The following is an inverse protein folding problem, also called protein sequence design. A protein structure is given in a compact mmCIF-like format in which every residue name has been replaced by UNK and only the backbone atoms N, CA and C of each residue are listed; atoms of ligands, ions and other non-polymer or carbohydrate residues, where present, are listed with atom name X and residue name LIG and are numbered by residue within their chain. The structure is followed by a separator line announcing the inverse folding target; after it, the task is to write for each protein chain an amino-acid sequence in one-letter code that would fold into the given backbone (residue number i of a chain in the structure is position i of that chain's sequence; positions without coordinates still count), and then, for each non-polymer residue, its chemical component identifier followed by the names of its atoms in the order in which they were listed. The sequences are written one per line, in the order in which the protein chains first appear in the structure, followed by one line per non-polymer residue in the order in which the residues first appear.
data_IF_042558504192
#
_entry.id   IF_042558504192
#
_cell.length_a   1.000
_cell.length_b   1.000
_cell.length_c   1.000
_cell.angle_alpha   90.00
_cell.angle_beta   90.00
_cell.angle_gamma   90.00
#
_symmetry.space_group_name_H-M   'P 1'
#
loop_
_entity.id
_entity.type
_entity.pdbx_description
1 polymer ?
#
# COMPACT_ATOMS: atom_id res chain seq x y z
N UNK A 1 22.47 40.31 20.44
CA UNK A 1 21.24 38.98 19.03
C UNK A 1 21.52 37.77 19.30
N UNK A 2 21.10 36.67 19.74
CA UNK A 2 21.26 35.37 20.26
C UNK A 2 20.41 34.66 19.20
N UNK A 3 21.45 34.26 17.98
CA UNK A 3 21.12 33.20 17.25
C UNK A 3 20.40 32.10 17.92
N UNK A 4 19.07 31.80 18.59
CA UNK A 4 18.78 30.53 18.67
C UNK A 4 18.38 29.93 17.02
N UNK A 5 19.44 28.81 16.78
CA UNK A 5 19.44 28.12 16.82
C UNK A 5 17.42 26.76 16.39
N UNK A 6 16.61 26.76 16.04
CA UNK A 6 15.61 25.87 16.55
C UNK A 6 16.24 24.94 16.07
N UNK A 7 16.53 24.18 16.84
CA UNK A 7 16.98 22.45 16.64
C UNK A 7 16.11 22.01 15.90
N UNK A 8 15.75 21.94 14.59
CA UNK A 8 14.89 20.67 13.67
C UNK A 8 14.60 19.90 14.63
N UNK A 9 13.02 19.54 14.99
CA UNK A 9 13.12 18.17 15.73
C UNK A 9 12.76 17.32 15.11
N UNK A 10 13.51 16.14 15.01
CA UNK A 10 13.02 14.62 14.02
C UNK A 10 11.87 14.52 13.87
N UNK A 11 11.40 14.08 12.61
CA UNK A 11 9.81 13.39 12.58
C UNK A 11 10.08 12.32 12.99
N UNK A 12 8.49 12.75 13.96
CA UNK A 12 7.83 10.97 14.67
C UNK A 12 6.84 10.86 14.10
N UNK A 13 6.88 9.84 13.51
CA UNK A 13 5.95 8.62 13.09
C UNK A 13 5.22 7.33 14.45
N UNK A 14 4.48 7.37 13.91
CA UNK A 14 3.81 6.29 14.65
C UNK A 14 4.12 5.01 13.79
N UNK A 15 4.66 3.80 14.50
CA UNK A 15 4.33 2.51 14.31
C UNK A 15 3.74 1.11 14.79
N UNK A 16 3.23 0.32 14.05
CA UNK A 16 1.98 -0.50 14.67
C UNK A 16 2.94 -1.74 14.29
N UNK A 17 3.48 -2.98 15.31
CA UNK A 17 4.13 -3.95 15.12
C UNK A 17 3.46 -5.09 14.14
N UNK A 18 2.35 -5.11 14.59
CA UNK A 18 1.10 -5.91 14.24
C UNK A 18 1.46 -7.59 14.91
N UNK A 19 0.96 -8.42 13.79
CA UNK A 19 0.53 -9.64 14.30
C UNK A 19 1.76 -10.62 13.40
N UNK A 20 1.90 -12.18 13.67
CA UNK A 20 2.50 -13.09 13.17
C UNK A 20 3.89 -12.98 12.77
N UNK A 21 4.00 -12.45 11.48
CA UNK A 21 5.25 -11.93 10.84
C UNK A 21 5.54 -10.31 11.29
N UNK A 22 4.59 -9.63 11.58
CA UNK A 22 4.59 -8.56 12.04
C UNK A 22 6.13 -8.11 12.68
N UNK A 23 5.90 -8.25 13.66
CA UNK A 23 7.40 -7.49 14.88
C UNK A 23 8.41 -7.93 14.35
N UNK A 24 8.90 -9.32 13.81
CA UNK A 24 9.99 -9.29 13.02
C UNK A 24 10.47 -8.53 11.66
N UNK A 25 9.29 -7.95 10.70
CA UNK A 25 9.88 -7.21 9.99
C UNK A 25 9.52 -6.12 10.43
N UNK A 26 9.10 -5.30 11.42
CA UNK A 26 8.86 -4.15 11.90
C UNK A 26 10.74 -4.10 12.23
N UNK A 27 11.17 -4.45 12.70
CA UNK A 27 12.28 -4.30 13.81
C UNK A 27 13.20 -4.01 12.36
N UNK A 28 12.91 -4.94 11.44
CA UNK A 28 14.19 -5.07 10.93
C UNK A 28 14.29 -3.93 9.90
N UNK A 29 13.22 -3.53 9.29
CA UNK A 29 12.98 -2.24 8.95
C UNK A 29 13.29 -0.88 9.70
N UNK A 30 12.63 -0.71 10.79
CA UNK A 30 13.26 0.17 11.64
C UNK A 30 14.96 0.48 11.79
N UNK A 31 15.83 -0.62 11.67
CA UNK A 31 17.13 -0.96 11.90
C UNK A 31 17.80 -0.41 10.50
N UNK A 32 17.10 -0.80 9.03
CA UNK A 32 17.20 -0.22 8.23
C UNK A 32 17.59 1.04 7.81
N UNK A 33 16.31 1.92 8.52
CA UNK A 33 16.00 3.08 8.38
C UNK A 33 17.04 3.76 9.08
N UNK A 34 17.13 3.28 10.42
CA UNK A 34 18.06 4.20 11.13
C UNK A 34 19.51 4.06 10.70
N UNK A 35 20.27 2.52 10.11
CA UNK A 35 21.35 2.99 9.27
C UNK A 35 21.34 4.03 8.07
N UNK A 36 20.32 3.48 7.82
CA UNK A 36 20.42 4.91 5.94
C UNK A 36 20.24 6.03 6.27
N UNK A 37 19.90 6.33 7.96
CA UNK A 37 20.33 8.12 8.51
C UNK A 37 18.78 8.62 8.19
N UNK A 38 17.68 7.78 8.34
CA UNK A 38 16.38 8.47 8.06
C UNK A 38 16.12 9.66 9.27
N UNK A 39 16.72 9.69 10.17
CA UNK A 39 16.51 10.70 11.42
C UNK A 39 14.85 10.98 11.62
N UNK A 40 14.82 9.95 12.62
CA UNK A 40 12.57 9.50 12.46
C UNK A 40 12.45 9.05 14.25
N UNK A 41 12.23 9.80 14.77
CA UNK A 41 11.52 8.92 16.13
C UNK A 41 10.27 8.16 15.89
N UNK A 42 9.98 7.06 16.28
CA UNK A 42 9.22 6.11 16.57
C UNK A 42 8.38 6.11 17.54
N UNK A 43 7.27 6.31 17.63
CA UNK A 43 6.04 6.13 18.78
C UNK A 43 5.77 4.62 18.22
N UNK A 44 6.33 3.37 19.17
CA UNK A 44 5.74 1.83 18.91
C UNK A 44 4.90 1.09 19.46
N UNK A 45 3.70 0.55 19.14
CA UNK A 45 3.02 0.29 20.03
C UNK A 45 2.67 -1.48 19.47
N UNK A 46 2.29 -2.38 20.30
CA UNK A 46 1.94 -3.75 19.75
C UNK A 46 0.52 -3.40 19.13
N UNK A 47 0.01 -3.81 18.26
CA UNK A 47 -1.58 -3.85 17.87
C UNK A 47 -1.70 -4.99 17.30
N UNK A 48 -3.30 -5.66 17.45
CA UNK A 48 -3.98 -6.72 16.58
C UNK A 48 -4.35 -7.80 17.63
N UNK A 49 -4.74 -9.06 17.18
CA UNK A 49 -5.03 -10.21 18.17
C UNK A 49 -4.04 -10.47 19.36
N UNK A 50 -3.27 -10.82 19.05
CA UNK A 50 -2.51 -10.65 20.51
C UNK A 50 -2.66 -9.57 21.27
N UNK A 51 -2.92 -8.27 21.53
CA UNK A 51 -2.74 -7.20 21.99
C UNK A 51 -4.63 -7.21 22.78
N UNK A 52 -4.89 -8.06 21.68
CA UNK A 52 -6.79 -7.96 22.21
C UNK A 52 -6.76 -9.21 23.03
N UNK A 53 -5.90 -10.09 22.91
CA UNK A 53 -6.16 -11.39 23.78
C UNK A 53 -5.27 -10.67 25.04
N UNK A 54 -4.72 -10.10 25.30
CA UNK A 54 -3.97 -9.74 26.33
C UNK A 54 -4.71 -8.37 27.20
N UNK A 55 -5.61 -7.23 26.42
CA UNK A 55 -5.82 -6.06 27.21
C UNK A 55 -7.27 -5.85 26.63
N UNK A 56 -7.85 -6.24 25.97
CA UNK A 56 -9.17 -6.22 25.40
C UNK A 56 -10.00 -5.32 24.04
N UNK A 57 -8.19 -4.68 23.35
CA UNK A 57 -8.15 -3.78 22.60
C UNK A 57 -7.16 -4.24 21.44
N UNK A 58 -7.64 -3.80 20.24
CA UNK A 58 -6.65 -4.43 18.98
C UNK A 58 -5.94 -3.22 19.27
N UNK A 59 -6.41 -2.24 19.01
CA UNK A 59 -5.19 -0.70 19.07
C UNK A 59 -5.29 -0.26 20.81
N UNK A 60 -4.66 0.03 21.56
CA UNK A 60 -4.36 0.33 22.98
C UNK A 60 -4.12 1.90 22.27
N UNK A 61 -5.04 2.48 23.60
CA UNK A 61 -5.46 4.11 23.88
C UNK A 61 -4.38 5.01 22.98
N UNK A 62 -2.94 4.82 23.73
CA UNK A 62 -2.08 5.53 23.48
C UNK A 62 -1.09 5.06 22.03
N UNK A 63 -1.87 4.07 21.13
CA UNK A 63 -1.68 4.07 19.75
C UNK A 63 -2.57 5.16 19.00
N UNK A 64 -3.84 5.22 19.31
CA UNK A 64 -4.82 6.88 18.87
C UNK A 64 -4.36 7.85 19.40
N UNK A 65 -3.69 7.89 20.13
CA UNK A 65 -3.27 9.44 20.86
C UNK A 65 -2.14 9.80 19.83
N UNK A 66 -0.74 8.74 19.76
CA UNK A 66 -0.37 8.83 18.75
C UNK A 66 -0.69 9.03 17.23
N UNK A 67 -1.26 8.02 17.26
CA UNK A 67 -1.77 8.53 15.39
C UNK A 67 -2.24 10.21 15.28
N UNK A 68 -2.97 10.52 16.01
CA UNK A 68 -3.78 11.85 16.29
C UNK A 68 -2.50 12.66 16.32
N UNK A 69 -1.63 12.72 16.90
CA UNK A 69 -0.40 13.79 16.89
C UNK A 69 0.40 13.76 15.77
N UNK A 70 0.85 12.26 15.18
CA UNK A 70 2.22 12.29 14.30
C UNK A 70 1.09 12.30 13.04
N UNK A 71 -0.37 11.99 12.69
CA UNK A 71 -0.75 12.00 11.45
C UNK A 71 0.22 11.38 10.54
N UNK A 72 0.86 10.25 10.76
CA UNK A 72 2.05 9.18 9.96
C UNK A 72 2.13 8.16 10.37
N UNK A 73 1.63 6.60 9.92
CA UNK A 73 1.62 5.11 10.65
C UNK A 73 2.16 4.67 9.66
N UNK A 74 2.92 3.68 10.17
CA UNK A 74 3.52 2.61 9.25
C UNK A 74 3.19 1.40 10.11
N UNK A 75 2.38 0.52 9.30
CA UNK A 75 1.34 -0.39 10.09
C UNK A 75 2.14 -1.84 9.14
N UNK A 76 2.52 -2.80 10.00
CA UNK A 76 2.49 -4.24 9.65
C UNK A 76 1.34 -4.87 9.79
N UNK A 77 1.86 -6.24 8.86
CA UNK A 77 0.25 -6.87 9.15
C UNK A 77 -1.03 -7.30 10.21
N UNK A 78 -1.80 -7.24 10.34
CA UNK A 78 -2.62 -7.19 11.62
C UNK A 78 -3.74 -8.60 11.46
N UNK A 79 -3.83 -9.15 12.15
CA UNK A 79 -4.92 -10.24 12.21
C UNK A 79 -5.97 -9.79 12.78
N UNK A 80 -7.12 -10.03 12.26
CA UNK A 80 -8.29 -9.44 12.57
C UNK A 80 -8.69 -10.59 13.68
N UNK A 81 -9.35 -10.76 14.53
CA UNK A 81 -10.28 -11.72 15.38
C UNK A 81 -11.41 -12.25 14.60
N UNK A 82 -11.52 -13.74 14.52
CA UNK A 82 -12.32 -14.25 13.91
C UNK A 82 -13.71 -14.12 14.85
N UNK A 83 -14.65 -13.60 14.79
CA UNK A 83 -16.10 -13.53 15.88
C UNK A 83 -16.97 -12.50 14.76
N UNK A 84 -18.42 -12.55 15.86
CA UNK A 84 -19.49 -11.72 15.44
C UNK A 84 -18.69 -10.38 15.77
N UNK A 85 -18.60 -9.20 15.44
CA UNK A 85 -18.76 -7.42 15.96
C UNK A 85 -17.21 -7.08 15.29
N UNK A 86 -16.05 -8.14 14.84
CA UNK A 86 -15.01 -7.31 14.39
C UNK A 86 -15.24 -7.03 12.71
N UNK A 87 -14.79 -5.73 12.74
CA UNK A 87 -14.39 -5.12 11.34
C UNK A 87 -13.16 -5.38 11.00
N UNK A 88 -12.44 -5.08 9.15
CA UNK A 88 -11.32 -5.17 9.45
C UNK A 88 -10.68 -3.37 9.90
N UNK A 89 -9.48 -4.00 10.89
CA UNK A 89 -8.72 -2.85 11.18
C UNK A 89 -8.60 -1.82 10.22
N UNK A 90 -8.20 -2.14 8.85
CA UNK A 90 -7.55 -1.58 7.73
C UNK A 90 -8.96 -0.85 7.16
N UNK A 91 -10.07 -1.42 7.11
CA UNK A 91 -11.50 -0.97 6.93
C UNK A 91 -11.75 0.51 7.79
N UNK A 92 -11.62 -0.24 9.22
CA UNK A 92 -11.62 1.25 10.37
C UNK A 92 -11.13 2.27 10.55
N UNK A 93 -9.54 1.79 9.56
CA UNK A 93 -8.37 3.35 9.99
C UNK A 93 -8.73 3.80 8.28
N UNK A 94 -8.76 3.37 7.21
CA UNK A 94 -9.47 3.89 6.02
C UNK A 94 -10.42 5.37 6.23
N UNK A 95 -11.60 4.60 6.94
CA UNK A 95 -13.01 5.57 7.25
C UNK A 95 -12.55 6.55 8.30
N UNK A 96 -11.74 5.89 9.41
CA UNK A 96 -11.98 7.34 10.33
C UNK A 96 -10.75 8.50 9.99
N UNK A 97 -9.71 8.13 9.08
CA UNK A 97 -8.94 9.10 8.63
C UNK A 97 -9.04 9.48 7.44
N UNK A 98 -10.16 8.97 6.71
CA UNK A 98 -10.35 8.81 5.40
C UNK A 98 -9.83 9.26 4.21
N UNK A 99 -8.66 8.04 4.37
CA UNK A 99 -7.80 7.96 3.32
C UNK A 99 -7.88 7.11 2.31
N UNK A 100 -8.37 8.20 1.37
CA UNK A 100 -9.27 7.47 -0.06
C UNK A 100 -8.44 7.36 -0.99
N UNK A 101 -7.27 7.72 -1.11
CA UNK A 101 -6.36 7.02 -2.14
C UNK A 101 -5.55 6.05 -1.68
N UNK A 102 -5.77 4.46 -1.89
CA UNK A 102 -4.50 3.56 -2.09
C UNK A 102 -3.83 3.52 -3.24
N UNK A 103 -2.63 3.38 -2.83
CA UNK A 103 -1.21 3.63 -3.74
C UNK A 103 -0.75 2.04 -3.79
N UNK A 104 -0.69 1.57 -4.81
CA UNK A 104 0.18 0.09 -4.75
C UNK A 104 0.86 0.13 -5.98
N UNK A 105 2.09 0.17 -5.76
CA UNK A 105 3.12 0.17 -7.35
C UNK A 105 3.90 -1.38 -7.15
N UNK A 106 3.39 -1.81 -8.54
CA UNK A 106 3.95 -3.39 -8.52
C UNK A 106 5.10 -3.21 -9.95
N UNK A 107 6.32 -3.77 -9.79
CA UNK A 107 7.76 -3.65 -10.84
C UNK A 107 8.10 -4.74 -10.25
N UNK A 108 8.50 -5.40 -11.36
CA UNK A 108 9.30 -6.24 -11.59
C UNK A 108 10.44 -6.33 -11.22
N UNK A 109 11.48 -7.16 -10.75
CA UNK A 109 12.75 -7.15 -10.60
C UNK A 109 13.61 -8.59 -10.75
N UNK A 110 14.76 -8.15 -10.47
CA UNK A 110 15.88 -9.19 -11.57
C UNK A 110 15.86 -10.08 -10.14
N UNK A 111 15.94 -10.59 -8.73
CA UNK A 111 15.70 -11.52 -8.15
C UNK A 111 14.39 -12.67 -8.42
N UNK A 112 13.33 -12.18 -8.88
CA UNK A 112 12.32 -12.99 -9.23
C UNK A 112 12.06 -13.27 -10.41
N UNK A 113 12.05 -14.58 -10.70
CA UNK A 113 12.06 -15.40 -12.21
C UNK A 113 10.11 -15.40 -12.40
N UNK A 114 9.82 -14.20 -13.48
CA UNK A 114 8.28 -14.72 -13.46
C UNK A 114 8.24 -14.83 -14.87
N UNK A 115 7.08 -15.59 -15.23
CA UNK A 115 6.84 -15.49 -17.54
C UNK A 115 6.89 -13.81 -17.33
N UNK A 116 6.63 -12.96 -16.52
CA UNK A 116 6.25 -11.79 -17.25
C UNK A 116 7.34 -10.75 -17.17
N UNK A 117 8.33 -9.88 -17.74
CA UNK A 117 9.03 -9.00 -18.19
C UNK A 117 8.55 -7.35 -17.98
N UNK A 118 8.94 -6.38 -17.95
CA UNK A 118 9.00 -5.07 -17.88
C UNK A 118 7.63 -4.66 -17.28
N UNK A 119 7.32 -5.38 -16.21
CA UNK A 119 6.16 -4.94 -15.48
C UNK A 119 6.44 -3.63 -14.67
N UNK A 120 5.43 -3.18 -14.59
CA UNK A 120 5.68 -1.27 -14.02
C UNK A 120 4.31 -0.72 -13.50
N UNK A 121 3.39 -1.03 -12.68
CA UNK A 121 1.97 -0.41 -12.86
C UNK A 121 2.11 0.14 -11.31
N UNK A 122 1.51 1.14 -11.29
CA UNK A 122 0.78 1.68 -10.35
C UNK A 122 -1.19 1.60 -9.78
N UNK A 123 -1.22 0.90 -9.13
CA UNK A 123 -2.68 0.61 -9.02
C UNK A 123 -3.16 1.96 -7.82
N UNK A 124 -3.84 3.22 -8.39
CA UNK A 124 -4.62 3.98 -7.54
C UNK A 124 -6.21 3.76 -7.41
N UNK A 125 -6.48 2.94 -6.25
CA UNK A 125 -8.00 2.27 -5.75
C UNK A 125 -8.23 3.33 -4.73
N UNK A 126 -9.78 3.36 -5.40
CA UNK A 126 -11.07 4.35 -4.45
C UNK A 126 -10.82 3.66 -2.85
N UNK A 127 -10.81 4.24 -1.99
CA UNK A 127 -10.47 3.66 -0.95
C UNK A 127 -11.34 3.46 0.34
N UNK A 128 -12.37 4.60 -0.23
CA UNK A 128 -13.50 4.57 1.27
C UNK A 128 -15.14 4.47 0.61
N UNK A 129 -15.72 3.85 -0.54
CA UNK A 129 -16.89 3.82 -0.67
C UNK A 129 -16.82 2.07 -1.42
N UNK A 130 -17.68 2.15 -2.57
CA UNK A 130 -18.03 0.81 -3.50
C UNK A 130 -18.74 0.04 -2.51
N UNK A 131 -18.74 -1.26 -2.58
CA UNK A 131 -19.28 -2.48 -1.64
C UNK A 131 -18.54 -2.42 -0.57
N UNK A 132 -17.43 -1.61 0.08
CA UNK A 132 -16.96 -1.53 1.25
C UNK A 132 -17.67 -0.30 2.33
N UNK A 133 -18.49 0.27 1.40
CA UNK A 133 -19.56 0.93 2.64
C UNK A 133 -20.39 -0.04 3.32
N UNK A 134 -20.31 -1.15 3.12
CA UNK A 134 -21.03 -2.26 3.49
C UNK A 134 -22.84 -2.00 3.84
N UNK A 135 -23.01 -1.36 2.85
CA UNK A 135 -24.73 -1.35 2.89
C UNK A 135 -25.20 -2.51 2.05
N UNK A 136 -25.91 -3.11 2.68
CA UNK A 136 -26.35 -4.44 2.75
C UNK A 136 -27.70 -5.02 3.38
N UNK A 137 -28.88 -5.54 2.46
CA UNK A 137 -30.42 -5.49 2.71
C UNK A 137 -30.75 -6.76 2.61
N UNK A 138 -31.31 -7.58 3.29
CA UNK A 138 -32.43 -8.67 3.23
C UNK A 138 -33.43 -8.85 2.95
N UNK A 139 -33.95 -8.76 1.73
CA UNK A 139 -35.23 -8.29 0.89
C UNK A 139 -36.59 -9.59 1.40
N UNK A 140 -35.63 -11.02 1.24
CA UNK A 140 -36.71 -11.96 1.75
C UNK A 140 -35.70 -12.70 2.22
N UNK A 141 -35.62 -14.04 2.77
CA UNK A 141 -34.79 -15.22 3.00
C UNK A 141 -34.05 -15.77 2.53
N UNK A 142 -34.38 -15.40 1.35
CA UNK A 142 -33.64 -15.75 -0.52
C UNK A 142 -32.84 -15.22 -1.04
N UNK A 143 -33.13 -13.27 -0.86
CA UNK A 143 -32.60 -12.52 -1.82
C UNK A 143 -31.83 -11.10 -0.97
N UNK A 144 -30.66 -11.07 -1.23
CA UNK A 144 -30.16 -9.84 -0.18
C UNK A 144 -30.00 -8.97 -1.67
N UNK A 145 -29.57 -7.72 -1.01
CA UNK A 145 -29.41 -6.47 -1.89
C UNK A 145 -27.85 -6.34 -1.27
N UNK A 146 -26.65 -6.08 -1.89
CA UNK A 146 -25.49 -5.45 -2.07
C UNK A 146 -25.48 -3.92 -2.82
N UNK A 147 -25.31 -2.63 -2.05
CA UNK A 147 -25.57 -1.48 -2.89
C UNK A 147 -23.62 -1.24 -2.74
N UNK A 148 -23.29 -0.69 -4.05
CA UNK A 148 -22.34 -0.32 -4.47
C UNK A 148 -23.01 0.99 -4.52
N UNK A 149 -22.09 2.02 -3.66
CA UNK A 149 -21.83 3.30 -3.59
C UNK A 149 -21.60 4.11 -4.33
N UNK A 150 -21.15 4.91 -5.60
CA UNK A 150 -20.24 5.97 -6.00
C UNK A 150 -20.83 7.30 -6.01
N UNK A 151 -19.24 7.88 -5.35
CA UNK A 151 -19.67 9.87 -5.59
C UNK A 151 -19.18 10.39 -6.21
N UNK A 152 -19.77 11.67 -6.99
CA UNK A 152 -18.56 12.29 -7.35
C UNK A 152 -17.45 12.77 -6.80
N UNK A 153 -17.62 13.29 -5.56
CA UNK A 153 -16.45 13.68 -5.01
C UNK A 153 -15.43 12.40 -4.49
N UNK A 154 -15.76 11.40 -4.20
CA UNK A 154 -14.61 10.07 -4.07
C UNK A 154 -13.93 9.65 -5.67
N UNK A 155 -14.87 9.64 -6.40
CA UNK A 155 -14.52 9.69 -8.17
C UNK A 155 -12.86 10.82 -8.51
N UNK A 156 -13.55 11.94 -8.10
CA UNK A 156 -12.98 13.35 -8.78
C UNK A 156 -11.38 12.98 -7.64
N UNK A 157 -11.69 12.90 -6.61
CA UNK A 157 -10.13 13.13 -5.92
C UNK A 157 -9.22 11.60 -6.19
N UNK A 158 -9.81 10.79 -6.14
CA UNK A 158 -8.99 9.41 -6.82
C UNK A 158 -8.68 9.69 -7.69
N UNK A 159 -9.00 10.02 -8.88
CA UNK A 159 -8.84 10.70 -10.27
C UNK A 159 -7.69 11.39 -10.32
N UNK A 160 -8.11 12.72 -9.80
CA UNK A 160 -6.76 13.97 -9.65
C UNK A 160 -5.48 13.40 -9.33
N UNK A 161 -5.62 12.53 -8.10
CA UNK A 161 -4.78 12.04 -7.19
C UNK A 161 -3.54 10.78 -8.26
N UNK A 162 -4.03 10.60 -9.29
CA UNK A 162 -3.21 9.34 -10.13
C UNK A 162 -2.82 10.17 -11.32
N UNK A 163 -3.61 11.16 -12.03
CA UNK A 163 -3.43 12.51 -12.50
C UNK A 163 -2.14 13.07 -12.02
N UNK A 164 -1.80 13.90 -10.91
CA UNK A 164 -1.16 14.45 -9.92
C UNK A 164 0.08 13.61 -9.64
N UNK A 165 0.05 12.29 -9.58
CA UNK A 165 0.94 11.27 -9.41
C UNK A 165 1.75 11.31 -10.64
N UNK A 166 1.16 11.15 -12.02
CA UNK A 166 1.66 11.12 -13.35
C UNK A 166 3.18 12.07 -13.27
N UNK A 167 2.37 13.15 -13.31
CA UNK A 167 2.89 14.39 -13.55
C UNK A 167 4.46 14.17 -12.94
N UNK A 168 4.32 14.40 -11.17
CA UNK A 168 5.32 14.22 -10.44
C UNK A 168 6.38 13.34 -10.20
N UNK A 169 6.19 12.55 -10.30
CA UNK A 169 6.85 10.71 -10.77
C UNK A 169 6.95 10.41 -12.88
N UNK A 170 6.89 11.66 -13.66
CA UNK A 170 7.39 11.25 -14.87
C UNK A 170 6.70 9.83 -15.56
N UNK A 171 5.49 9.45 -15.24
CA UNK A 171 4.60 8.83 -15.63
C UNK A 171 3.66 9.07 -16.94
N UNK A 172 3.71 8.11 -17.84
CA UNK A 172 2.95 8.53 -19.20
C UNK A 172 1.24 8.62 -19.60
N UNK A 173 0.57 7.46 -18.77
CA UNK A 173 -0.65 7.07 -19.40
C UNK A 173 -1.40 6.68 -17.68
N UNK A 174 -2.70 7.65 -17.91
CA UNK A 174 -3.65 6.72 -16.51
C UNK A 174 -4.28 6.10 -17.23
N UNK A 175 -4.88 4.44 -17.32
CA UNK A 175 -5.80 4.16 -17.76
C UNK A 175 -6.93 4.04 -16.47
N UNK A 176 -8.15 4.42 -16.88
CA UNK A 176 -9.42 4.41 -16.32
C UNK A 176 -10.42 2.92 -16.49
N UNK A 177 -10.24 2.19 -15.10
CA UNK A 177 -10.79 0.65 -14.87
C UNK A 177 -12.39 0.80 -14.43
N UNK A 178 -13.08 0.55 -15.00
CA UNK A 178 -14.45 0.51 -14.72
C UNK A 178 -15.39 -1.04 -15.50
N UNK A 179 -16.76 -0.58 -15.23
CA UNK A 179 -17.52 -1.80 -16.00
C UNK A 179 -18.77 -0.83 -16.30
N UNK A 180 -18.80 0.31 -16.73
CA UNK A 180 -19.89 1.01 -17.22
C UNK A 180 -20.97 0.21 -18.57
N UNK A 181 -20.25 -0.47 -19.32
CA UNK A 181 -21.41 -1.37 -20.10
C UNK A 181 -22.68 -1.86 -18.97
N UNK A 182 -22.53 -2.18 -18.07
CA UNK A 182 -22.88 -2.78 -17.58
C UNK A 182 -23.60 -1.79 -15.99
N UNK A 183 -23.08 -0.92 -15.44
CA UNK A 183 -22.67 -0.06 -14.29
C UNK A 183 -23.16 1.48 -14.79
N UNK A 184 -23.96 1.70 -15.69
CA UNK A 184 -24.06 2.71 -16.72
C UNK A 184 -24.15 3.68 -16.03
N UNK A 185 -24.94 4.04 -14.69
CA UNK A 185 -24.62 5.24 -14.34
C UNK A 185 -23.32 5.47 -12.96
N UNK A 186 -23.41 4.42 -12.34
CA UNK A 186 -22.11 4.42 -10.96
C UNK A 186 -20.79 4.54 -12.14
N UNK A 187 -20.51 3.26 -13.05
CA UNK A 187 -19.44 3.10 -13.59
C UNK A 187 -19.37 4.45 -14.49
N UNK A 188 -19.92 4.82 -14.97
CA UNK A 188 -20.20 5.71 -16.40
C UNK A 188 -20.00 7.08 -16.01
N UNK A 189 -20.14 7.23 -14.44
CA UNK A 189 -19.94 8.79 -13.76
C UNK A 189 -18.43 8.47 -13.71
N UNK A 190 -17.71 8.05 -13.12
CA UNK A 190 -16.52 7.87 -13.21
C UNK A 190 -15.90 7.67 -14.18
N UNK A 191 -15.67 6.98 -14.91
CA UNK A 191 -15.58 7.25 -16.55
C UNK A 191 -15.83 8.57 -17.04
N UNK A 192 -16.60 9.02 -16.65
CA UNK A 192 -17.09 10.49 -17.14
C UNK A 192 -15.94 11.77 -16.81
N UNK A 193 -15.80 11.67 -15.26
CA UNK A 193 -15.32 12.39 -14.63
C UNK A 193 -13.90 12.36 -14.79
N UNK A 194 -13.29 11.10 -14.80
CA UNK A 194 -12.15 10.32 -15.42
C UNK A 194 -11.82 11.49 -16.75
N UNK A 195 -12.79 11.23 -17.61
CA UNK A 195 -12.09 12.09 -18.75
C UNK A 195 -12.62 13.82 -18.90
N UNK A 196 -13.09 14.03 -18.04
CA UNK A 196 -13.40 15.74 -17.96
C UNK A 196 -11.89 16.27 -16.98
N UNK A 197 -11.76 15.48 -16.14
CA UNK A 197 -10.04 15.78 -15.14
C UNK A 197 -8.75 15.90 -16.52
N UNK A 198 -9.03 14.60 -17.42
CA UNK A 198 -7.90 14.19 -18.15
C UNK A 198 -7.65 15.25 -19.20
N UNK A 199 -8.38 16.55 -19.26
CA UNK A 199 -8.39 17.36 -20.04
C UNK A 199 -7.46 18.26 -19.40
N UNK A 200 -6.83 18.69 -18.03
CA UNK A 200 -6.56 19.61 -17.44
C UNK A 200 -4.76 18.98 -17.01
N UNK A 201 -4.66 17.53 -17.92
CA UNK A 201 -3.38 17.07 -18.07
C UNK A 201 -2.83 16.52 -19.36
N UNK A 202 -2.74 17.90 -20.19
CA UNK A 202 -2.94 17.02 -21.68
C UNK A 202 -1.05 16.96 -21.92
N UNK A 203 -0.41 16.67 -21.19
CA UNK A 203 0.87 15.72 -21.77
C UNK A 203 0.73 14.11 -21.11
N UNK A 204 -0.53 13.75 -20.19
CA UNK A 204 -0.19 12.27 -19.70
C UNK A 204 -1.72 11.88 -20.89
N UNK A 205 -1.21 11.16 -21.14
CA UNK A 205 -2.21 9.64 -21.95
C UNK A 205 -3.16 9.18 -21.32
N UNK A 206 -4.54 8.98 -21.98
CA UNK A 206 -5.44 9.14 -21.00
C UNK A 206 -6.72 8.03 -21.53
N UNK A 207 -6.65 7.11 -21.13
CA UNK A 207 -7.82 6.38 -21.40
C UNK A 207 -8.58 5.04 -21.04
N UNK A 208 -9.21 4.17 -21.29
CA UNK A 208 -10.61 3.56 -20.52
C UNK A 208 -10.55 2.24 -20.50
N UNK A 209 -10.43 1.53 -19.91
CA UNK A 209 -11.29 -0.33 -20.71
C UNK A 209 -11.71 -1.03 -19.01
N UNK A 210 -12.68 -2.02 -19.44
CA UNK A 210 -13.66 -2.35 -19.13
C UNK A 210 -12.83 -3.42 -18.76
N UNK A 211 -13.10 -3.88 -16.71
CA UNK A 211 -12.46 -4.47 -16.09
C UNK A 211 -12.09 -5.59 -16.20
N UNK A 212 -13.22 -6.36 -16.67
CA UNK A 212 -12.84 -7.71 -17.62
C UNK A 212 -11.84 -8.13 -18.72
N UNK A 213 -11.56 -7.10 -19.36
CA UNK A 213 -10.62 -6.71 -20.52
C UNK A 213 -9.46 -6.37 -20.03
N UNK A 214 -9.35 -5.48 -18.76
CA UNK A 214 -7.84 -5.49 -17.60
C UNK A 214 -7.71 -6.47 -17.41
N UNK A 215 -8.20 -7.63 -16.76
CA UNK A 215 -7.65 -8.42 -16.28
C UNK A 215 -7.17 -9.53 -16.86
N UNK A 216 -7.67 -9.31 -18.33
CA UNK A 216 -7.03 -10.37 -19.66
C UNK A 216 -5.97 -9.59 -19.63
N UNK A 217 -6.05 -8.36 -20.42
CA UNK A 217 -4.58 -7.76 -21.11
C UNK A 217 -3.71 -7.51 -19.99
N UNK A 218 -3.65 -7.64 -19.11
CA UNK A 218 -2.67 -7.23 -17.91
C UNK A 218 -1.82 -8.97 -17.95
N UNK A 219 -3.04 -10.13 -17.91
CA UNK A 219 -1.83 -11.13 -18.22
C UNK A 219 -1.22 -11.50 -19.81
N UNK A 220 -1.74 -10.77 -20.44
CA UNK A 220 -1.01 -11.05 -21.87
C UNK A 220 -0.33 -9.75 -22.09
N UNK A 221 -0.71 -8.47 -21.74
CA UNK A 221 0.42 -7.90 -22.42
C UNK A 221 0.78 -6.32 -20.80
N UNK A 222 1.28 -7.46 -20.26
CA UNK A 222 1.22 -5.89 -18.51
C UNK A 222 2.18 -5.17 -19.07
N UNK A 223 3.45 -4.87 -19.84
CA UNK A 223 4.02 -4.11 -20.09
C UNK A 223 3.14 -2.42 -20.80
N UNK A 224 2.34 -3.03 -21.37
CA UNK A 224 1.37 -1.65 -21.76
C UNK A 224 0.21 -0.99 -20.70
N UNK A 225 0.59 -1.38 -19.69
CA UNK A 225 0.01 -0.12 -18.59
C UNK A 225 0.76 0.26 -17.46
N UNK A 226 0.46 1.45 -17.33
CA UNK A 226 1.43 2.45 -16.45
C UNK A 226 0.73 2.98 -15.11
N UNK A 227 -0.18 3.63 -15.16
CA UNK A 227 -0.95 3.89 -14.13
C UNK A 227 -2.37 3.58 -14.07
N UNK A 228 -3.33 2.60 -13.23
CA UNK A 228 -4.75 2.24 -13.30
C UNK A 228 -5.45 3.19 -12.29
N UNK A 229 -6.19 3.63 -12.46
CA UNK A 229 -6.95 4.08 -11.68
C UNK A 229 -8.76 3.84 -11.86
N UNK A 230 -9.01 3.38 -10.44
CA UNK A 230 -10.33 2.18 -10.41
C UNK A 230 -10.75 2.66 -9.12
N UNK A 231 -12.00 1.98 -9.16
CA UNK A 231 -13.15 2.23 -7.74
C UNK A 231 -12.38 0.82 -7.31
N UNK A 232 -12.76 0.60 -5.96
CA UNK A 232 -12.17 0.15 -4.37
C UNK A 232 -12.30 -1.50 -5.10
N UNK A 233 -13.74 -2.06 -5.06
CA UNK A 233 -13.71 -3.33 -5.33
C UNK A 233 -12.44 -3.79 -6.20
N UNK A 234 -12.61 -3.18 -7.66
CA UNK A 234 -11.47 -3.55 -8.96
C UNK A 234 -10.43 -3.43 -8.46
N UNK A 235 -9.91 -2.35 -7.81
CA UNK A 235 -8.75 -1.88 -7.07
C UNK A 235 -8.02 -3.26 -6.32
N UNK A 236 -9.13 -3.81 -5.32
CA UNK A 236 -8.95 -5.07 -4.66
C UNK A 236 -8.54 -6.31 -5.29
N UNK A 237 -9.04 -6.67 -6.43
CA UNK A 237 -9.17 -7.52 -7.44
C UNK A 237 -7.65 -7.60 -8.16
N UNK A 238 -7.59 -6.38 -8.45
CA UNK A 238 -6.53 -6.19 -9.55
C UNK A 238 -5.14 -5.73 -9.30
N UNK A 239 -4.80 -5.11 -8.13
CA UNK A 239 -3.89 -5.32 -7.05
C UNK A 239 -2.94 -6.64 -7.11
N UNK A 240 -3.94 -7.22 -6.51
CA UNK A 240 -3.58 -8.82 -6.00
C UNK A 240 -3.14 -9.60 -7.44
N UNK A 241 -3.79 -9.35 -8.62
CA UNK A 241 -3.52 -9.63 -10.21
C UNK A 241 -2.36 -8.97 -10.15
N UNK A 242 -2.00 -8.17 -10.25
CA UNK A 242 -0.95 -7.51 -10.36
C UNK A 242 0.50 -7.46 -9.70
N UNK A 243 -0.07 -8.49 -8.34
CA UNK A 243 1.12 -8.64 -7.58
C UNK A 243 1.49 -10.07 -7.89
N UNK A 244 0.82 -10.91 -8.39
CA UNK A 244 1.32 -11.72 -9.04
C UNK A 244 2.08 -12.04 -10.01
N UNK A 245 1.89 -10.74 -10.79
CA UNK A 245 2.93 -11.07 -11.99
C UNK A 245 4.26 -10.36 -11.73
N UNK A 246 4.69 -10.36 -10.65
CA UNK A 246 6.07 -9.43 -10.42
C UNK A 246 6.36 -10.58 -8.93
N UNK A 247 5.90 -11.61 -8.82
CA UNK A 247 6.52 -12.60 -7.82
C UNK A 247 5.28 -13.02 -6.65
N UNK A 248 4.87 -11.99 -6.33
CA UNK A 248 3.72 -12.17 -5.10
C UNK A 248 3.73 -11.15 -3.92
N UNK A 249 2.77 -11.25 -3.36
CA UNK A 249 2.78 -10.07 -2.27
C UNK A 249 3.60 -9.47 -1.65
N UNK A 250 4.19 -10.64 -0.93
CA UNK A 250 5.60 -10.15 -0.47
C UNK A 250 6.55 -9.00 -1.02
N UNK A 251 6.09 -8.85 -2.11
CA UNK A 251 7.13 -7.58 -2.92
C UNK A 251 6.19 -6.80 -3.19
N UNK A 252 4.78 -6.39 -2.69
CA UNK A 252 4.23 -5.41 -3.25
C UNK A 252 3.55 -4.18 -1.78
N UNK A 253 4.76 -3.04 -1.70
CA UNK A 253 4.21 -2.30 -0.69
C UNK A 253 2.87 -1.63 -1.26
N UNK A 254 2.50 -0.63 -0.43
CA UNK A 254 0.90 0.42 -0.16
C UNK A 254 0.94 1.35 0.34
N UNK A 255 0.49 2.61 0.03
CA UNK A 255 0.48 3.79 1.14
C UNK A 255 -1.31 3.86 0.87
N UNK A 256 -1.54 4.53 2.25
CA UNK A 256 -3.19 4.88 2.40
C UNK A 256 -3.04 6.39 2.53
N UNK A 257 -3.13 7.26 1.26
CA UNK A 257 -3.44 8.94 2.03
C UNK A 257 -4.80 9.10 2.21
N UNK A 258 -4.59 9.86 2.97
CA UNK A 258 -5.62 11.20 3.02
C UNK A 258 -5.34 12.30 2.80
N UNK A 259 -6.06 13.66 3.25
CA UNK A 259 -5.87 15.11 3.10
C UNK A 259 -4.74 14.86 4.31
N UNK A 260 -4.94 15.07 5.48
CA UNK A 260 -4.39 15.31 7.04
C UNK A 260 -3.81 13.84 7.63
N UNK A 261 -3.81 12.70 7.06
CA UNK A 261 -3.17 11.77 7.29
C UNK A 261 -2.72 10.51 6.53
N UNK A 262 -1.13 10.21 6.38
CA UNK A 262 -1.13 9.06 5.70
C UNK A 262 -0.60 7.57 6.12
N UNK A 263 -0.95 6.52 5.83
CA UNK A 263 -1.04 5.24 6.34
C UNK A 263 -0.01 4.44 5.56
N UNK A 264 1.21 3.71 6.05
CA UNK A 264 2.27 2.76 4.54
C UNK A 264 1.92 1.96 5.95
N UNK A 265 1.62 0.58 4.71
CA UNK A 265 1.72 -0.96 4.58
C UNK A 265 2.17 -1.71 3.62
N UNK A 266 2.79 -3.21 3.91
CA UNK A 266 2.56 -3.83 2.89
C UNK A 266 1.40 -4.63 2.80
N UNK A 267 0.89 -5.10 1.72
CA UNK A 267 -0.29 -5.75 1.34
C UNK A 267 -0.30 -7.24 1.38
N UNK A 268 0.77 -7.66 1.81
CA UNK A 268 0.56 -8.96 2.60
C UNK A 268 -0.41 -9.62 3.43
N UNK A 269 -0.39 -10.56 4.27
CA UNK A 269 -0.76 -11.00 5.63
C UNK A 269 0.44 -11.11 6.63
N UNK A 270 -0.14 -11.46 7.62
CA UNK A 270 0.53 -11.83 8.93
C UNK A 270 1.66 -13.05 8.59
N UNK A 271 1.13 -14.08 7.69
CA UNK A 271 2.05 -15.04 7.74
C UNK A 271 2.33 -16.17 9.29
N UNK A 272 0.77 -16.53 10.17
CA UNK A 272 1.62 -17.04 10.95
C UNK A 272 1.93 -18.30 10.81
N UNK A 273 2.05 -18.56 9.85
CA UNK A 273 2.85 -20.28 9.77
C UNK A 273 4.19 -20.05 9.23
N UNK A 274 4.55 -18.94 9.43
CA UNK A 274 6.09 -18.83 9.41
C UNK A 274 6.75 -17.62 10.37
N UNK A 275 5.69 -17.12 11.60
CA UNK A 275 5.81 -16.37 12.76
C UNK A 275 7.01 -16.91 13.90
N UNK A 276 7.92 -16.29 13.95
CA UNK A 276 8.94 -16.12 14.87
C UNK A 276 9.77 -17.48 14.31
N UNK A 277 10.15 -17.36 12.89
CA UNK A 277 11.39 -18.35 12.18
C UNK A 277 12.53 -17.77 11.96
N UNK A 278 12.15 -16.42 11.79
CA UNK A 278 13.55 -15.52 11.43
C UNK A 278 13.55 -15.51 9.55
N UNK A 279 12.58 -15.77 8.77
CA UNK A 279 12.97 -16.01 7.44
C UNK A 279 11.84 -15.05 6.77
N UNK A 280 10.90 -14.39 7.41
CA UNK A 280 10.11 -13.06 6.53
C UNK A 280 10.84 -12.31 5.79
N UNK A 281 10.39 -11.91 4.25
CA UNK A 281 10.87 -11.27 3.73
C UNK A 281 10.40 -9.55 3.92
N UNK A 282 11.46 -8.76 4.63
CA UNK A 282 11.07 -7.33 4.85
C UNK A 282 10.69 -6.10 3.60
N UNK A 283 10.56 -6.69 2.38
CA UNK A 283 11.17 -6.48 1.45
C UNK A 283 9.80 -5.18 1.36
N UNK A 284 8.46 -5.18 1.06
CA UNK A 284 7.18 -5.41 0.79
C UNK A 284 7.17 -3.78 2.17
N UNK A 285 7.30 -3.85 3.31
CA UNK A 285 7.09 -3.08 4.32
C UNK A 285 8.56 -2.35 4.13
N UNK A 286 9.65 -2.42 3.87
CA UNK A 286 10.71 -1.86 3.38
C UNK A 286 10.24 -0.77 2.28
N UNK A 287 9.97 -1.02 1.34
CA UNK A 287 9.02 -0.39 0.16
C UNK A 287 8.28 0.43 1.07
N UNK A 288 7.39 0.15 1.66
CA UNK A 288 6.16 1.23 1.97
C UNK A 288 6.79 2.36 3.24
N UNK A 289 8.07 2.04 4.06
CA UNK A 289 8.49 3.13 4.29
C UNK A 289 9.17 3.97 3.59
N UNK A 290 10.06 3.39 2.46
CA UNK A 290 10.20 4.42 1.21
C UNK A 290 9.29 5.42 1.27
N UNK A 291 7.93 4.64 0.84
CA UNK A 291 6.93 5.68 0.13
C UNK A 291 6.72 6.59 1.77
N UNK A 292 6.75 5.90 2.75
CA UNK A 292 6.71 7.36 3.78
C UNK A 292 8.07 8.29 4.11
N UNK A 293 9.25 7.55 3.75
CA UNK A 293 9.77 8.69 2.95
C UNK A 293 9.95 9.86 2.52
N UNK A 294 9.58 9.25 1.08
CA UNK A 294 9.11 10.42 0.09
C UNK A 294 7.76 11.18 0.36
N UNK A 295 7.18 10.76 1.26
CA UNK A 295 5.66 11.90 2.05
C UNK A 295 6.27 12.53 2.72
N UNK A 296 7.11 12.75 3.12
CA UNK A 296 7.92 13.46 4.64
C UNK A 296 8.93 14.51 3.84
N UNK A 297 9.64 14.00 2.99
CA UNK A 297 10.20 15.26 1.70
C UNK A 297 11.80 14.47 1.81
N UNK A 298 12.01 13.13 2.89
CA UNK A 298 13.10 12.79 2.49
C UNK A 298 13.50 11.77 1.66
N UNK A 299 13.31 12.38 0.53
CA UNK A 299 13.43 11.58 -0.91
C UNK A 299 14.76 10.63 -1.35
N UNK A 300 15.99 11.54 -0.66
CA UNK A 300 17.52 10.78 -0.86
C UNK A 300 17.73 9.72 -0.19
N UNK A 301 17.09 9.84 1.29
CA UNK A 301 17.25 8.52 2.22
C UNK A 301 15.98 6.99 1.60
N UNK A 302 15.13 7.78 0.76
CA UNK A 302 14.20 6.39 0.10
C UNK A 302 15.17 6.03 -1.20
N UNK A 303 15.40 6.77 -2.05
CA UNK A 303 16.34 6.62 -2.93
C UNK A 303 17.89 5.56 -3.05
N UNK A 304 18.52 6.30 -1.79
CA UNK A 304 19.34 5.57 -0.98
C UNK A 304 19.11 3.91 -0.70
N UNK A 305 17.57 3.89 0.56
CA UNK A 305 17.55 2.53 0.31
C UNK A 305 16.85 1.71 -0.51
N UNK A 306 16.31 2.32 -1.69
CA UNK A 306 16.09 1.50 -2.89
C UNK A 306 17.00 0.65 -3.77
N UNK A 307 18.10 1.77 -4.06
CA UNK A 307 19.32 1.52 -4.87
C UNK A 307 19.59 -0.02 -3.93
N UNK A 308 20.06 0.34 -2.54
CA UNK A 308 20.80 -0.84 -1.70
C UNK A 308 20.24 -2.63 -1.87
N UNK A 309 18.38 -2.30 -1.62
CA UNK A 309 17.95 -3.24 -2.54
C UNK A 309 18.01 -3.51 -3.36
N UNK A 310 17.82 -3.13 -4.64
CA UNK A 310 18.07 -3.50 -6.19
C UNK A 310 19.17 -4.16 -6.04
N UNK A 311 20.56 -4.08 -5.43
CA UNK A 311 22.23 -4.28 -5.37
C UNK A 311 21.73 -5.73 -4.66
N UNK A 312 21.24 -6.24 -3.56
CA UNK A 312 21.07 -7.14 -3.13
C UNK A 312 20.31 -8.45 -4.08
N UNK A 313 19.27 -7.56 -4.59
CA UNK A 313 18.27 -8.22 -4.88
C UNK A 313 18.74 -8.83 -6.71
N UNK A 314 19.60 -7.91 -7.23
CA UNK A 314 20.61 -8.10 -8.41
C UNK A 314 21.92 -9.31 -8.15
N UNK A 315 22.74 -9.17 -7.23
CA UNK A 315 23.47 -10.27 -6.40
C UNK A 315 22.89 -11.36 -6.42
N UNK A 316 21.61 -11.50 -6.20
CA UNK A 316 20.84 -12.95 -5.77
C UNK A 316 21.41 -13.97 -4.72
N UNK A 317 22.46 -13.67 -3.96
CA UNK A 317 23.46 -14.67 -3.25
C UNK A 317 22.38 -14.45 -1.60
N UNK A 318 22.19 -13.38 -1.30
CA UNK A 318 21.32 -13.38 0.08
C UNK A 318 20.24 -12.95 -0.42
N UNK A 319 19.04 -14.27 -0.48
CA UNK A 319 17.79 -13.87 -0.60
C UNK A 319 17.11 -14.71 0.78
N UNK A 320 15.76 -14.44 0.88
CA UNK A 320 14.80 -15.41 1.92
C UNK A 320 13.93 -16.01 1.25
N UNK A 321 13.70 -17.20 1.52
CA UNK A 321 13.12 -18.47 1.30
C UNK A 321 12.03 -18.35 0.19
N UNK A 322 11.18 -17.30 0.52
CA UNK A 322 9.90 -16.86 -0.37
C UNK A 322 10.19 -16.43 -1.83
N UNK A 323 11.78 -15.80 -1.82
CA UNK A 323 12.15 -15.22 -3.19
C UNK A 323 13.14 -16.30 -3.68
N UNK A 324 13.28 -17.43 -3.58
CA UNK A 324 14.20 -18.64 -3.79
C UNK A 324 15.39 -18.88 -3.33
N UNK A 325 16.02 -18.03 -1.84
CA UNK A 325 17.21 -18.12 -1.05
C UNK A 325 17.15 -18.41 -0.16
N UNK A 326 17.98 -18.92 0.88
CA UNK A 326 18.20 -19.48 2.25
C UNK A 326 18.31 -18.36 3.38
N UNK A 327 18.47 -17.33 2.55
CA UNK A 327 18.97 -16.32 4.11
C UNK A 327 17.87 -15.90 4.98
N UNK A 328 18.04 -15.70 6.10
CA UNK A 328 16.52 -14.78 7.29
C UNK A 328 17.21 -13.46 6.94
N UNK A 329 15.97 -13.38 7.63
CA UNK A 329 15.89 -11.82 7.91
C UNK A 329 16.88 -10.82 7.87
N UNK A 330 17.44 -11.56 8.91
CA UNK A 330 18.70 -10.62 9.34
C UNK A 330 19.71 -10.84 8.54
N UNK A 331 20.37 -11.98 7.97
CA UNK A 331 21.13 -11.49 6.70
C UNK A 331 20.41 -10.91 5.29
N UNK A 332 19.68 -11.00 5.18
CA UNK A 332 19.26 -9.76 4.15
C UNK A 332 19.28 -8.30 4.75
N UNK A 333 18.50 -8.38 5.81
CA UNK A 333 19.01 -7.15 6.36
C UNK A 333 20.17 -6.78 6.36
N UNK A 334 21.44 -7.45 6.98
CA UNK A 334 22.74 -7.26 7.20
C UNK A 334 23.64 -6.59 5.45
N UNK A 335 23.31 -7.60 4.41
CA UNK A 335 22.93 -7.32 3.48
C UNK A 335 23.06 -6.17 2.57
N UNK A 336 21.34 -5.41 2.76
CA UNK A 336 21.15 -4.42 2.34
C UNK A 336 21.63 -2.99 3.05
N UNK A 337 21.91 -3.18 4.36
CA UNK A 337 22.65 -2.05 5.16
C UNK A 337 24.16 -2.23 5.16
N UNK A 338 24.63 -2.99 4.48
CA UNK A 338 26.22 -3.16 3.65
C UNK A 338 26.36 -2.51 2.48
N UNK A 339 25.22 -2.65 1.48
CA UNK A 339 25.16 -1.39 0.42
C UNK A 339 24.32 0.15 0.57
N UNK A 340 24.17 0.70 1.56
CA UNK A 340 23.67 2.09 2.10
C UNK A 340 24.84 3.18 2.27
#
# INVERSE_FOLDING_TARGET
HSNGGEIEMADTITVFKGDGIGPEITDSVLRILDAAGADLNYEVFNVGAAEYEAHGELIPKEGYASMEKTHILLKSPITTPLGKGFRSLNVTLRKKYDLYANIRPAKTNSAVKTAFENVDIVIFRENTEDLYAGVEEMIDKDTVHSIKIITRRCCERIIRAAFDYAVSHNRKKVTCVHKANIMKMADGMFRDIFYDISKEYPDIEADDKIVDNVAMQLVMHPEKFDIIVTENLYGDVLSDLVSGLIGGLGLLPSSNLGKDFAMFEAVHGSAPDIAGQGIANPTAFLWSACMLLEHIGKNDVAAKIRKAVDLVLEDGSVLTPDIGGTATTIEYEKAIIAHL
#
